data_IF_300847988748
#
_entry.id   IF_300847988748
#
_cell.length_a   1.000
_cell.length_b   1.000
_cell.length_c   1.000
_cell.angle_alpha   90.00
_cell.angle_beta   90.00
_cell.angle_gamma   90.00
#
_symmetry.space_group_name_H-M   'P 1'
#
loop_
_entity.id
_entity.type
_entity.pdbx_description
1 polymer ?
#
# COMPACT_ATOMS: atom_id res chain seq x y z
N UNK A 1 -11.85 12.02 3.99
CA UNK A 1 -12.63 13.15 4.57
C UNK A 1 -13.57 12.65 5.30
N UNK A 2 -13.83 13.14 6.95
CA UNK A 2 -14.81 12.98 7.65
C UNK A 2 -15.77 13.80 7.66
N UNK A 3 -17.35 13.64 7.99
CA UNK A 3 -17.89 14.92 7.87
C UNK A 3 -19.29 14.30 8.96
N UNK A 4 -19.12 14.99 10.07
CA UNK A 4 -20.02 13.85 11.24
C UNK A 4 -19.58 12.72 11.39
N UNK A 5 -20.74 11.39 11.12
CA UNK A 5 -20.35 10.30 11.75
C UNK A 5 -19.87 9.37 9.91
N UNK A 6 -19.94 10.01 9.11
CA UNK A 6 -19.77 9.26 7.65
C UNK A 6 -18.84 9.85 6.86
N UNK A 7 -17.96 8.35 6.69
CA UNK A 7 -16.57 8.90 5.96
C UNK A 7 -16.74 8.65 4.48
N UNK A 8 -16.00 9.55 3.75
CA UNK A 8 -15.56 9.43 2.34
C UNK A 8 -14.22 9.35 1.99
N UNK A 9 -13.84 8.97 0.83
CA UNK A 9 -13.07 8.40 0.20
C UNK A 9 -12.43 9.93 -0.58
N UNK A 10 -11.02 10.37 -0.24
CA UNK A 10 -10.82 11.77 -0.72
C UNK A 10 -10.09 11.20 -2.47
N UNK A 11 -8.97 10.29 -2.56
CA UNK A 11 -8.50 9.68 -3.73
C UNK A 11 -8.21 7.69 -3.23
N UNK A 12 -7.86 7.43 -4.57
CA UNK A 12 -7.20 5.96 -4.89
C UNK A 12 -6.30 6.55 -5.26
N UNK A 13 -4.89 6.54 -4.75
CA UNK A 13 -3.96 6.25 -5.34
C UNK A 13 -2.90 4.58 -5.76
N UNK A 14 -3.11 4.03 -6.97
CA UNK A 14 -2.07 3.28 -7.15
C UNK A 14 -0.78 3.29 -7.33
N UNK A 15 -0.22 4.41 -7.64
CA UNK A 15 1.57 4.20 -7.06
C UNK A 15 1.90 4.84 -5.82
N UNK A 16 1.80 4.46 -4.90
CA UNK A 16 2.73 5.11 -3.86
C UNK A 16 3.94 5.50 -3.28
N UNK A 17 4.32 6.51 -3.22
CA UNK A 17 5.60 6.57 -2.71
C UNK A 17 6.25 5.12 -2.09
N UNK A 18 7.13 4.75 -2.03
CA UNK A 18 8.13 3.38 -1.77
C UNK A 18 9.68 3.91 -0.77
N UNK A 19 9.50 5.40 -0.62
CA UNK A 19 10.53 5.54 0.35
C UNK A 19 10.49 5.76 1.63
N UNK A 20 11.16 5.28 2.52
CA UNK A 20 11.09 5.53 3.92
C UNK A 20 10.43 6.59 4.89
N UNK A 21 10.25 7.63 4.39
CA UNK A 21 9.32 9.03 4.72
C UNK A 21 8.51 8.69 4.25
N UNK A 22 7.83 7.94 3.00
CA UNK A 22 6.26 7.65 2.45
C UNK A 22 5.80 7.24 3.53
N UNK A 23 4.09 7.13 3.18
CA UNK A 23 3.34 6.83 4.22
C UNK A 23 2.94 5.41 3.83
N UNK A 24 3.24 4.81 2.57
CA UNK A 24 2.54 2.96 2.42
C UNK A 24 3.22 2.28 3.23
N UNK A 25 4.88 2.54 3.28
CA UNK A 25 5.85 1.71 3.99
C UNK A 25 5.75 2.07 5.74
N UNK A 26 5.32 3.06 5.84
CA UNK A 26 4.88 2.97 7.42
C UNK A 26 3.34 3.03 8.44
N UNK A 27 2.88 2.85 7.24
CA UNK A 27 1.44 2.13 7.58
C UNK A 27 1.77 0.65 7.76
N UNK A 28 2.64 -0.02 6.90
CA UNK A 28 2.89 -1.67 6.53
C UNK A 28 3.31 -1.63 8.08
N UNK A 29 4.63 -1.03 8.48
CA UNK A 29 5.21 -0.99 9.52
C UNK A 29 4.47 -0.79 10.61
N UNK A 30 3.43 0.27 10.96
CA UNK A 30 2.63 -0.01 12.14
C UNK A 30 1.86 -1.26 12.21
N UNK A 31 1.36 -1.58 11.21
CA UNK A 31 0.74 -2.86 10.84
C UNK A 31 2.01 -4.33 11.17
N UNK A 32 3.01 -3.77 11.42
CA UNK A 32 4.05 -5.30 12.32
C UNK A 32 4.71 -5.48 10.75
N UNK A 33 4.64 -5.60 9.77
CA UNK A 33 5.49 -5.81 8.70
C UNK A 33 6.53 -4.86 7.83
N UNK A 34 7.72 -5.68 7.99
CA UNK A 34 8.72 -4.57 7.54
C UNK A 34 8.46 -4.48 6.15
N UNK A 35 9.62 -3.60 5.86
CA UNK A 35 9.34 -3.14 4.46
C UNK A 35 10.09 -4.04 3.65
N UNK A 36 11.16 -5.25 3.93
CA UNK A 36 11.54 -6.47 3.18
C UNK A 36 10.48 -7.61 2.65
N UNK A 37 9.21 -7.20 3.98
CA UNK A 37 8.33 -7.84 4.59
C UNK A 37 7.30 -7.58 3.52
N UNK A 38 6.98 -6.19 3.07
CA UNK A 38 5.82 -5.18 1.92
C UNK A 38 6.38 -5.80 0.67
N UNK A 39 7.86 -5.34 0.53
CA UNK A 39 8.41 -5.78 -1.45
C UNK A 39 8.31 -7.47 -1.66
N UNK A 40 8.64 -8.09 -0.96
CA UNK A 40 7.94 -9.51 -1.06
C UNK A 40 6.66 -10.31 -1.56
N UNK A 41 5.76 -9.46 -0.47
CA UNK A 41 4.52 -9.34 -0.96
C UNK A 41 3.96 -9.09 -2.26
N UNK A 42 4.75 -7.81 -2.58
CA UNK A 42 4.37 -7.20 -3.90
C UNK A 42 4.72 -7.56 -4.99
N UNK A 43 6.08 -8.46 -5.00
CA UNK A 43 6.81 -8.91 -6.09
C UNK A 43 5.63 -10.53 -6.19
N UNK A 44 5.68 -10.84 -5.03
CA UNK A 44 4.87 -12.13 -5.22
C UNK A 44 3.43 -12.24 -5.83
N UNK A 45 2.87 -11.11 -5.25
CA UNK A 45 1.44 -10.99 -6.35
C UNK A 45 1.03 -10.23 -7.68
N UNK A 46 2.71 -9.59 -8.46
CA UNK A 46 2.79 -9.66 -9.56
C UNK A 46 3.05 -10.55 -10.07
N UNK A 47 3.66 -11.55 -9.53
CA UNK A 47 3.93 -12.98 -10.28
C UNK A 47 3.16 -13.71 -10.04
N UNK A 48 2.00 -14.08 -9.10
CA UNK A 48 1.15 -14.60 -9.21
C UNK A 48 -0.01 -14.40 -10.60
N UNK A 49 -0.60 -13.10 -10.91
CA UNK A 49 -1.30 -12.85 -11.43
C UNK A 49 -0.38 -12.15 -12.88
N UNK A 50 0.47 -12.74 -13.46
CA UNK A 50 1.13 -12.50 -14.58
C UNK A 50 0.49 -11.40 -15.37
N UNK A 51 0.82 -10.82 -16.35
CA UNK A 51 0.33 -9.60 -16.98
C UNK A 51 0.10 -10.45 -18.53
N UNK A 52 -1.16 -10.80 -18.78
CA UNK A 52 -1.04 -11.90 -20.05
C UNK A 52 -1.22 -10.80 -21.43
N UNK A 53 0.12 -10.42 -22.07
CA UNK A 53 0.50 -10.17 -23.39
C UNK A 53 -0.48 -11.14 -24.37
#
# INVERSE_FOLDING_TARGET
>A
FISGDDVYVSEVNTIPGLTNASLYPKEAKAAGISFTELLDQLITLALENPVKY
#
